data_IF_298187227655
#
_entry.id   IF_298187227655
#
_cell.length_a   1.000
_cell.length_b   1.000
_cell.length_c   1.000
_cell.angle_alpha   90.00
_cell.angle_beta   90.00
_cell.angle_gamma   90.00
#
_symmetry.space_group_name_H-M   'P 1'
#
loop_
_entity.id
_entity.type
_entity.pdbx_description
1 polymer ?
#
# COMPACT_ATOMS: atom_id res chain seq x y z
N UNK A 1 -38.02 6.07 22.45
CA UNK A 1 -36.94 7.12 22.33
C UNK A 1 -35.34 6.30 22.58
N UNK A 2 -35.28 4.98 23.61
CA UNK A 2 -33.86 4.38 23.70
C UNK A 2 -33.46 3.94 22.90
N UNK A 3 -33.97 3.02 21.97
CA UNK A 3 -33.48 2.38 21.06
C UNK A 3 -33.16 2.75 19.12
N UNK A 4 -33.27 4.23 19.25
CA UNK A 4 -32.67 4.82 18.61
C UNK A 4 -31.74 5.37 18.82
N UNK A 5 -30.78 5.69 19.61
CA UNK A 5 -29.72 5.98 19.52
C UNK A 5 -28.30 5.07 19.57
N UNK A 6 -28.54 3.68 19.66
CA UNK A 6 -27.87 2.62 19.37
C UNK A 6 -27.83 2.19 17.65
N UNK A 7 -28.98 2.38 17.04
CA UNK A 7 -28.47 2.37 16.00
C UNK A 7 -27.59 4.10 15.04
N UNK A 8 -27.24 4.56 15.84
CA UNK A 8 -26.99 5.80 15.21
C UNK A 8 -25.27 5.51 15.21
N UNK A 9 -25.13 5.25 16.52
CA UNK A 9 -23.47 4.50 16.84
C UNK A 9 -22.74 3.47 16.81
N UNK A 10 -23.69 2.46 15.66
CA UNK A 10 -23.17 1.06 14.80
C UNK A 10 -22.73 1.95 13.32
N UNK A 11 -23.79 2.86 12.90
CA UNK A 11 -23.38 3.31 11.71
C UNK A 11 -22.09 4.23 12.09
N UNK A 12 -21.41 4.61 12.34
CA UNK A 12 -20.32 5.85 12.64
C UNK A 12 -19.37 5.21 12.90
N UNK A 13 -19.49 3.56 13.44
CA UNK A 13 -18.02 2.34 13.42
C UNK A 13 -17.69 1.94 12.30
N UNK A 14 -18.65 1.77 11.15
CA UNK A 14 -17.88 1.36 9.95
C UNK A 14 -17.41 1.75 9.26
N UNK A 15 -18.08 3.29 8.96
CA UNK A 15 -17.37 4.30 8.33
C UNK A 15 -15.42 4.31 8.33
N UNK A 16 -15.25 3.82 9.68
CA UNK A 16 -13.62 4.26 9.38
C UNK A 16 -12.37 2.97 8.49
N UNK A 17 -13.49 1.92 8.34
CA UNK A 17 -12.51 0.48 7.89
C UNK A 17 -12.40 0.70 6.64
N UNK A 18 -12.74 1.78 5.64
CA UNK A 18 -12.75 1.59 4.66
C UNK A 18 -11.73 2.51 3.91
N UNK A 19 -11.03 3.03 4.16
CA UNK A 19 -9.39 4.07 3.96
C UNK A 19 -8.25 3.13 4.06
N UNK A 20 -8.18 1.69 4.28
CA UNK A 20 -6.92 1.17 4.21
C UNK A 20 -6.18 -0.08 3.27
N UNK A 21 -7.12 -0.22 2.10
CA UNK A 21 -6.66 -0.70 0.79
C UNK A 21 -5.88 -0.15 0.11
N UNK A 22 -5.32 0.88 -0.02
CA UNK A 22 -4.58 1.04 -1.13
C UNK A 22 -3.54 0.15 -1.45
N UNK A 23 -4.21 0.00 -2.57
CA UNK A 23 -3.44 -0.91 -3.55
C UNK A 23 -2.23 -0.65 -4.17
N UNK A 24 -1.50 -1.92 -3.75
CA UNK A 24 0.12 -1.74 -3.82
C UNK A 24 0.68 -2.08 -4.99
N UNK A 25 1.26 -1.07 -5.48
CA UNK A 25 2.20 -0.93 -7.02
C UNK A 25 3.08 -1.90 -6.59
N UNK A 26 2.65 -3.00 -7.44
CA UNK A 26 3.66 -3.81 -7.35
C UNK A 26 5.15 -3.90 -8.50
N UNK A 27 6.44 -3.59 -8.68
CA UNK A 27 7.20 -3.08 -9.72
C UNK A 27 8.39 -4.26 -9.44
N UNK A 28 8.60 -4.27 -9.98
CA UNK A 28 10.37 -5.03 -10.93
C UNK A 28 11.48 -3.71 -10.69
N UNK A 29 12.80 -4.08 -9.96
CA UNK A 29 13.65 -3.62 -10.20
C UNK A 29 14.32 -3.72 -11.67
N UNK A 30 14.36 -3.21 -12.55
CA UNK A 30 14.95 -3.32 -14.20
C UNK A 30 16.51 -2.80 -13.85
N UNK A 31 16.64 -1.80 -13.15
CA UNK A 31 18.33 -1.56 -12.77
C UNK A 31 18.75 -0.89 -11.74
N UNK A 32 19.87 -0.43 -10.87
CA UNK A 32 20.36 -0.06 -10.07
C UNK A 32 21.47 0.85 -10.55
N UNK A 33 21.46 2.05 -10.87
CA UNK A 33 22.67 2.70 -10.84
C UNK A 33 23.12 3.80 -9.79
N UNK A 34 23.58 3.10 -8.92
CA UNK A 34 24.38 4.29 -7.65
C UNK A 34 23.01 4.26 -6.65
N UNK A 35 22.56 6.03 -6.59
CA UNK A 35 21.25 6.04 -5.87
C UNK A 35 20.43 5.94 -6.30
N UNK A 36 20.18 5.46 -7.71
CA UNK A 36 18.90 5.89 -8.12
C UNK A 36 18.70 4.56 -8.89
N UNK A 37 17.39 3.98 -8.58
CA UNK A 37 16.79 2.83 -9.24
C UNK A 37 15.64 2.89 -10.45
N UNK A 38 15.85 1.92 -11.39
CA UNK A 38 14.71 2.26 -12.86
C UNK A 38 13.46 1.22 -12.19
N UNK A 39 12.01 1.21 -11.76
CA UNK A 39 11.38 0.16 -11.67
C UNK A 39 10.47 0.16 -13.29
N UNK A 40 10.05 -1.18 -13.23
CA UNK A 40 9.16 -1.45 -14.33
C UNK A 40 8.07 -1.90 -13.93
N UNK A 41 6.73 -0.93 -13.73
CA UNK A 41 5.62 -1.33 -12.64
C UNK A 41 4.38 -1.75 -13.63
N UNK A 42 4.75 -2.07 -14.80
CA UNK A 42 3.66 -2.38 -15.81
C UNK A 42 2.72 -1.61 -16.52
N UNK A 43 1.70 -1.93 -16.45
CA UNK A 43 0.28 -0.91 -16.56
C UNK A 43 0.24 -0.09 -15.61
N UNK A 44 0.13 -0.51 -14.32
CA UNK A 44 0.02 0.31 -12.52
C UNK A 44 1.09 1.82 -13.08
N UNK A 45 2.04 1.68 -13.89
CA UNK A 45 3.05 2.85 -13.59
C UNK A 45 2.06 4.19 -13.98
N UNK A 46 1.14 4.39 -14.27
CA UNK A 46 0.55 5.38 -14.54
C UNK A 46 -0.60 5.87 -13.08
N UNK A 47 -0.30 5.22 -12.29
CA UNK A 47 -0.68 5.62 -10.81
C UNK A 47 0.16 6.33 -9.90
N UNK A 48 1.35 6.41 -10.47
CA UNK A 48 1.98 6.90 -9.77
C UNK A 48 2.52 8.05 -10.58
N UNK A 49 2.25 9.66 -9.59
CA UNK A 49 2.37 10.80 -9.97
C UNK A 49 4.08 11.19 -10.00
N UNK A 50 4.58 11.69 -11.16
CA UNK A 50 5.87 12.55 -10.81
C UNK A 50 6.01 13.32 -9.44
N UNK A 51 7.53 13.12 -8.66
CA UNK A 51 7.49 13.94 -7.71
C UNK A 51 6.97 13.51 -6.24
N UNK A 52 6.11 12.30 -6.41
CA UNK A 52 5.33 12.07 -5.25
C UNK A 52 6.26 10.94 -4.65
N UNK A 53 6.46 11.18 -2.99
CA UNK A 53 7.24 10.40 -2.34
C UNK A 53 6.34 9.27 -2.12
N UNK A 54 7.24 7.61 -2.99
CA UNK A 54 6.97 6.77 -2.76
C UNK A 54 7.48 5.88 -1.43
N UNK A 55 6.93 5.23 -0.81
CA UNK A 55 7.32 3.87 0.32
C UNK A 55 7.64 3.07 -0.46
N UNK A 56 8.89 2.64 -0.69
CA UNK A 56 9.75 1.25 -1.18
C UNK A 56 9.64 0.08 -0.28
N UNK A 57 8.91 -1.20 -0.24
CA UNK A 57 9.17 -2.19 1.19
C UNK A 57 10.14 -3.17 0.02
N UNK A 58 11.37 -3.41 0.78
CA UNK A 58 12.15 -4.58 0.64
C UNK A 58 10.99 -6.15 0.62
N UNK A 59 11.26 -6.64 -0.34
CA UNK A 59 10.71 -8.19 -0.13
C UNK A 59 11.57 -9.05 0.65
N UNK A 60 10.81 -8.80 2.05
CA UNK A 60 12.03 -10.18 3.60
C UNK A 60 12.17 -11.10 2.71
N UNK A 61 13.67 -11.67 2.50
CA UNK A 61 14.36 -12.85 2.04
C UNK A 61 14.28 -13.36 3.36
N UNK A 62 12.96 -14.50 3.09
CA UNK A 62 13.03 -15.89 4.37
C UNK A 62 14.74 -15.97 4.43
N UNK A 63 15.37 -15.81 5.64
CA UNK A 63 16.26 -16.47 6.16
C UNK A 63 16.06 -17.73 5.24
N UNK A 64 17.49 -18.67 4.27
CA UNK A 64 17.56 -19.85 4.10
C UNK A 64 17.92 -20.26 5.17
N UNK A 65 17.22 -20.97 6.77
CA UNK A 65 17.47 -21.97 7.53
C UNK A 65 18.67 -22.70 6.93
N UNK A 66 19.81 -22.29 7.33
CA UNK A 66 20.75 -23.09 7.63
C UNK A 66 21.79 -22.38 6.67
N UNK A 67 22.47 -21.20 7.41
CA UNK A 67 24.04 -21.42 7.32
C UNK A 67 24.15 -21.11 8.77
#
# INVERSE_FOLDING_TARGET
>A
MKKIAFAVALAFGLSLAVSAMASSVKCTVTEIKGTTVTLDCGHKASRLVKGEAVKVKSAKRKAIEGC
#
